data_IF_412339325049
#
_entry.id   IF_412339325049
#
_cell.length_a   1.000
_cell.length_b   1.000
_cell.length_c   1.000
_cell.angle_alpha   90.00
_cell.angle_beta   90.00
_cell.angle_gamma   90.00
#
_symmetry.space_group_name_H-M   'P 1'
#
loop_
_entity.id
_entity.type
_entity.pdbx_description
1 polymer ?
#
# COMPACT_ATOMS: atom_id res chain seq x y z
N UNK A 1 -25.34 -7.83 0.42
CA UNK A 1 -24.32 -6.72 0.99
C UNK A 1 -24.05 -6.05 -0.11
N UNK A 2 -23.40 -4.79 0.33
CA UNK A 2 -22.72 -3.34 -0.32
C UNK A 2 -21.73 -3.81 0.06
N UNK A 3 -21.29 -3.64 -1.62
CA UNK A 3 -19.41 -3.96 -1.70
C UNK A 3 -19.05 -2.69 -0.92
N UNK A 4 -17.72 -2.73 -0.43
CA UNK A 4 -17.23 -1.53 0.36
C UNK A 4 -16.19 -1.37 -0.54
N UNK A 5 -15.64 -0.11 -0.83
CA UNK A 5 -14.86 0.22 -1.44
C UNK A 5 -13.53 0.47 -0.63
N UNK A 6 -12.65 -0.58 -0.51
CA UNK A 6 -11.31 -0.46 -0.03
C UNK A 6 -10.46 0.60 -0.57
N UNK A 7 -10.41 1.41 -1.41
CA UNK A 7 -10.34 2.58 -2.19
C UNK A 7 -10.61 4.06 -1.58
N UNK A 8 -11.86 3.69 -0.93
CA UNK A 8 -12.11 4.84 -0.23
C UNK A 8 -11.50 6.02 0.49
N UNK A 9 -11.69 7.24 -0.52
CA UNK A 9 -10.73 7.95 0.47
C UNK A 9 -11.74 9.44 1.48
N UNK A 10 -11.05 10.21 2.36
CA UNK A 10 -11.67 10.85 3.30
C UNK A 10 -11.88 12.19 2.46
N UNK A 11 -12.72 13.49 3.04
CA UNK A 11 -12.35 14.43 2.49
C UNK A 11 -11.55 15.37 2.36
N UNK A 12 -10.02 14.69 2.52
CA UNK A 12 -9.11 15.56 2.47
C UNK A 12 -8.04 15.11 1.12
N UNK A 13 -9.30 13.57 0.73
CA UNK A 13 -8.58 12.81 -0.44
C UNK A 13 -6.97 11.83 0.06
N UNK A 14 -7.43 11.22 1.59
CA UNK A 14 -6.41 10.75 1.71
C UNK A 14 -7.22 9.08 2.31
N UNK A 15 -6.06 7.93 1.51
CA UNK A 15 -6.90 6.59 1.68
C UNK A 15 -6.44 5.64 2.77
N UNK A 16 -7.28 4.49 3.37
CA UNK A 16 -6.41 3.96 4.50
C UNK A 16 -5.00 3.63 4.45
N UNK A 17 -4.46 3.41 3.27
CA UNK A 17 -2.94 3.23 3.19
C UNK A 17 -1.63 4.53 3.58
N UNK A 18 -2.57 5.37 3.23
CA UNK A 18 -1.80 6.84 3.65
C UNK A 18 -1.97 7.09 5.35
N UNK A 19 -2.85 7.23 5.74
CA UNK A 19 -3.45 6.80 7.11
C UNK A 19 -3.03 6.33 8.09
N UNK A 20 -2.56 4.87 7.89
CA UNK A 20 -2.07 3.91 8.00
C UNK A 20 -0.04 4.03 8.56
N UNK A 21 0.34 5.11 6.81
CA UNK A 21 1.52 5.46 6.95
C UNK A 21 1.75 6.57 7.18
N UNK A 22 1.22 7.49 7.96
CA UNK A 22 0.87 8.69 8.47
C UNK A 22 0.89 8.41 10.69
N UNK A 23 0.37 7.28 10.34
CA UNK A 23 0.41 6.39 12.28
C UNK A 23 1.41 5.68 12.37
N UNK A 24 2.67 4.93 11.84
CA UNK A 24 3.10 4.54 11.68
C UNK A 24 3.30 3.14 12.01
N UNK A 25 1.76 2.55 11.70
CA UNK A 25 1.40 1.49 11.57
C UNK A 25 1.87 0.27 10.69
N UNK A 26 2.89 -0.26 10.73
CA UNK A 26 3.28 -1.70 9.87
C UNK A 26 2.66 -2.47 9.63
N UNK A 27 1.47 -2.97 10.68
CA UNK A 27 0.46 -4.10 10.54
C UNK A 27 -0.82 -3.75 9.85
N UNK A 28 -1.04 -2.46 9.94
CA UNK A 28 -2.13 -2.07 9.13
C UNK A 28 -1.57 -2.00 7.76
N UNK A 29 -0.18 -1.30 7.28
CA UNK A 29 -0.07 -1.29 5.93
C UNK A 29 -0.31 -2.98 4.96
N UNK A 30 0.55 -3.69 6.32
CA UNK A 30 1.05 -4.95 6.06
C UNK A 30 -1.01 -5.80 5.01
N UNK A 31 -1.85 -5.75 6.55
CA UNK A 31 -2.87 -5.97 6.18
C UNK A 31 -3.58 -5.19 4.78
N UNK A 32 -3.59 -3.46 4.87
CA UNK A 32 -3.97 -2.98 3.79
C UNK A 32 -3.77 -3.31 2.48
N UNK A 33 -2.33 -3.67 2.18
CA UNK A 33 -1.54 -4.17 1.31
C UNK A 33 -2.06 -5.35 0.96
N UNK A 34 -2.32 -6.79 1.72
CA UNK A 34 -2.69 -8.17 1.37
C UNK A 34 -4.54 -7.88 1.11
N UNK A 35 -5.20 -6.36 1.43
CA UNK A 35 -6.69 -6.73 1.62
C UNK A 35 -6.34 -5.99 -0.03
N UNK A 36 -5.26 -5.60 -0.86
CA UNK A 36 -5.76 -5.04 -2.02
C UNK A 36 -5.84 -3.85 -2.45
N UNK A 37 -5.44 -2.83 -1.27
CA UNK A 37 -5.64 -1.43 -1.28
C UNK A 37 -4.83 -0.99 -2.81
N UNK A 38 -4.50 -0.17 -3.17
CA UNK A 38 -3.80 0.67 -4.63
C UNK A 38 -2.91 0.83 -3.25
N UNK A 39 -1.63 0.52 -3.88
CA UNK A 39 -0.46 1.63 -3.36
C UNK A 39 -0.26 3.08 -3.57
N UNK A 40 -0.28 3.54 -5.09
CA UNK A 40 -0.40 4.67 -5.37
C UNK A 40 0.77 5.25 -5.06
N UNK A 41 0.60 6.74 -4.37
CA UNK A 41 1.72 7.02 -3.77
C UNK A 41 2.68 6.96 -2.51
N UNK A 42 1.98 5.68 -2.22
CA UNK A 42 3.02 5.48 -0.61
C UNK A 42 3.76 5.08 -0.37
N UNK A 43 4.48 4.60 -1.39
CA UNK A 43 6.26 4.48 -1.20
C UNK A 43 7.06 6.09 -1.51
N UNK A 44 6.45 6.82 -2.14
CA UNK A 44 6.98 7.99 -1.78
C UNK A 44 6.51 8.98 -0.49
N UNK A 45 5.55 8.46 -0.31
CA UNK A 45 4.70 8.91 1.46
C UNK A 45 5.79 8.60 2.44
N UNK A 46 5.91 6.71 2.53
CA UNK A 46 6.90 6.08 3.31
C UNK A 46 8.60 7.13 3.43
N UNK A 47 8.62 7.22 2.02
CA UNK A 47 9.89 7.63 2.35
C UNK A 47 10.37 9.22 3.14
N UNK A 48 9.42 10.43 2.62
CA UNK A 48 9.41 11.68 3.17
C UNK A 48 8.99 11.28 4.76
N UNK A 49 8.11 10.32 5.20
CA UNK A 49 8.03 10.17 7.24
C UNK A 49 9.32 9.59 6.95
N UNK A 50 10.23 8.87 6.67
CA UNK A 50 11.60 8.28 6.96
C UNK A 50 11.16 6.65 7.65
N UNK A 51 10.15 6.44 7.22
CA UNK A 51 9.22 5.12 7.53
C UNK A 51 9.98 3.99 6.52
N UNK A 52 11.14 3.29 7.68
CA UNK A 52 11.84 2.50 6.62
C UNK A 52 11.50 0.61 6.05
N UNK A 53 11.14 0.32 7.88
CA UNK A 53 10.16 -0.60 7.56
C UNK A 53 8.96 -0.85 6.23
N UNK A 54 8.40 0.49 6.22
CA UNK A 54 7.25 0.42 4.96
C UNK A 54 7.20 0.65 3.97
N UNK A 55 8.83 1.48 3.82
CA UNK A 55 9.69 1.30 2.30
C UNK A 55 10.19 -0.06 1.82
N UNK A 56 10.69 -0.53 2.53
CA UNK A 56 11.19 -2.08 2.37
C UNK A 56 9.82 -3.07 2.58
N UNK A 57 8.84 -2.87 2.86
CA UNK A 57 7.78 -3.72 2.29
C UNK A 57 7.04 -3.64 1.19
N UNK A 58 6.79 -1.97 1.13
CA UNK A 58 6.38 -1.66 -0.64
C UNK A 58 6.96 -1.92 -1.70
N UNK A 59 8.61 -2.37 -1.29
CA UNK A 59 9.04 -2.29 -2.07
C UNK A 59 9.24 -4.01 -2.33
N UNK A 60 9.33 -4.61 -1.74
CA UNK A 60 8.61 -6.03 -1.54
C UNK A 60 7.40 -7.20 -2.67
N UNK A 61 6.25 -5.83 -1.87
CA UNK A 61 5.21 -6.13 -2.68
C UNK A 61 5.54 -6.05 -3.85
N UNK A 62 5.78 -4.64 -4.25
CA UNK A 62 6.06 -4.66 -6.03
C UNK A 62 6.69 -5.47 -6.72
N UNK A 63 7.85 -6.11 -6.42
CA UNK A 63 8.72 -6.88 -6.94
C UNK A 63 8.28 -8.17 -6.92
N UNK A 64 7.30 -8.62 -6.30
CA UNK A 64 6.34 -9.55 -6.21
C UNK A 64 5.17 -9.60 -7.28
N UNK A 65 4.75 -8.81 -7.28
CA UNK A 65 3.74 -8.16 -8.40
C UNK A 65 4.52 -8.17 -9.72
N UNK A 66 5.50 -7.75 -9.97
CA UNK A 66 6.32 -7.60 -11.56
C UNK A 66 7.12 -9.40 -11.07
N UNK A 67 7.55 -10.17 -10.72
CA UNK A 67 7.46 -11.45 -10.88
C UNK A 67 6.39 -12.11 -11.04
N UNK A 68 5.03 -12.25 -10.56
CA UNK A 68 4.22 -12.74 -11.21
C UNK A 68 3.52 -12.47 -12.77
N UNK A 69 3.90 -10.99 -13.05
CA UNK A 69 3.69 -10.45 -14.55
C UNK A 69 4.95 -11.61 -15.46
N UNK A 70 6.03 -11.68 -15.19
CA UNK A 70 7.13 -12.39 -16.21
C UNK A 70 6.73 -13.71 -16.18
N UNK A 71 5.99 -14.07 -15.38
CA UNK A 71 5.82 -15.88 -15.62
C UNK A 71 4.67 -16.13 -16.23
N UNK A 72 3.46 -14.84 -16.28
CA UNK A 72 2.23 -15.00 -17.24
C UNK A 72 2.47 -15.27 -19.28
N UNK A 73 4.18 -13.95 -19.39
CA UNK A 73 4.10 -13.91 -20.75
C UNK A 73 5.68 -14.34 -20.94
N UNK A 74 5.69 -15.81 -21.81
CA UNK A 74 7.25 -15.98 -21.93
C UNK A 74 7.61 -15.68 -23.03
#
# INVERSE_FOLDING_TARGET
AKAIDVNCVDSLGRGALTLALESENLEMVELLIIMGVETRDSLLFAIDQEFVEAVELLLEHEELLRSSEISEHP
#
